data_IF_123002998272
#
_entry.id   IF_123002998272
#
_cell.length_a   1.000
_cell.length_b   1.000
_cell.length_c   1.000
_cell.angle_alpha   90.00
_cell.angle_beta   90.00
_cell.angle_gamma   90.00
#
_symmetry.space_group_name_H-M   'P 1'
#
loop_
_entity.id
_entity.type
_entity.pdbx_description
1 polymer ?
#
# COMPACT_ATOMS: atom_id res chain seq x y z
N UNK A 1 -20.31 -3.21 17.97
CA UNK A 1 -19.20 -2.64 17.36
C UNK A 1 -18.34 -2.51 18.27
N UNK A 2 -17.69 -3.59 19.12
CA UNK A 2 -16.94 -3.42 20.43
C UNK A 2 -15.24 -3.43 19.94
N UNK A 3 -14.85 -3.72 18.80
CA UNK A 3 -13.40 -4.22 18.55
C UNK A 3 -12.64 -3.16 17.31
N UNK A 4 -13.54 -2.49 16.87
CA UNK A 4 -13.07 -1.82 15.81
C UNK A 4 -11.32 -0.62 15.98
N UNK A 5 -11.44 -0.58 17.21
CA UNK A 5 -10.18 0.33 17.82
C UNK A 5 -8.96 -0.93 17.80
N UNK A 6 -9.22 -2.01 18.10
CA UNK A 6 -8.34 -2.79 18.55
C UNK A 6 -7.77 -3.27 17.21
N UNK A 7 -8.11 -3.41 15.53
CA UNK A 7 -7.83 -3.42 15.04
C UNK A 7 -7.00 -2.68 14.33
N UNK A 8 -7.75 -1.05 14.64
CA UNK A 8 -6.32 -0.24 14.59
C UNK A 8 -5.10 -0.13 14.94
N UNK A 9 -5.20 -0.72 16.73
CA UNK A 9 -3.75 -0.93 17.50
C UNK A 9 -2.71 -1.89 16.25
N UNK A 10 -3.51 -3.08 16.01
CA UNK A 10 -2.40 -4.09 15.35
C UNK A 10 -1.72 -3.95 14.57
N UNK A 11 -2.19 -2.93 13.38
CA UNK A 11 -1.76 -2.33 12.25
C UNK A 11 -1.39 -1.25 11.64
N UNK A 12 -1.55 -0.50 12.75
CA UNK A 12 -1.05 0.70 12.60
C UNK A 12 0.31 1.21 13.44
N UNK A 13 1.39 1.46 12.74
CA UNK A 13 2.60 1.64 13.52
C UNK A 13 2.15 3.13 14.41
N UNK A 14 1.98 3.05 15.42
CA UNK A 14 1.98 4.14 16.39
C UNK A 14 2.90 5.00 16.79
N UNK A 15 4.28 4.58 15.99
CA UNK A 15 5.48 5.53 16.56
C UNK A 15 5.68 6.54 16.35
N UNK A 16 6.42 7.40 16.86
CA UNK A 16 6.31 9.10 16.49
C UNK A 16 4.99 9.80 17.38
N UNK A 17 5.32 11.21 17.13
CA UNK A 17 4.43 12.17 17.77
C UNK A 17 3.56 12.16 17.33
N UNK A 18 2.29 12.90 17.25
CA UNK A 18 1.11 13.21 16.34
C UNK A 18 1.16 13.97 15.03
N UNK A 19 2.71 14.70 14.83
CA UNK A 19 2.89 15.39 13.65
C UNK A 19 3.59 14.25 12.67
N UNK A 20 4.24 13.27 12.61
CA UNK A 20 4.60 12.05 12.13
C UNK A 20 3.42 11.17 11.63
N UNK A 21 2.38 10.89 12.62
CA UNK A 21 1.09 10.42 12.34
C UNK A 21 0.74 10.89 11.78
N UNK A 22 0.18 12.21 11.77
CA UNK A 22 -0.25 12.90 10.60
C UNK A 22 -0.07 13.23 9.07
N UNK A 23 1.84 12.82 9.09
CA UNK A 23 2.21 13.38 8.11
C UNK A 23 2.39 11.55 7.01
N UNK A 24 2.31 10.84 8.39
CA UNK A 24 2.18 9.33 7.30
C UNK A 24 1.05 9.02 6.59
N UNK A 25 -0.29 9.25 7.39
CA UNK A 25 -1.54 9.56 7.24
C UNK A 25 -1.49 10.27 5.54
N UNK A 26 -1.16 11.19 5.63
CA UNK A 26 -1.23 11.79 4.36
C UNK A 26 -0.42 11.40 3.11
N UNK A 27 0.58 10.93 3.39
CA UNK A 27 1.76 10.80 2.54
C UNK A 27 0.38 9.33 1.99
N UNK A 28 -0.08 8.32 2.61
CA UNK A 28 -0.47 6.92 2.54
C UNK A 28 -2.22 7.50 1.84
N UNK A 29 -2.59 8.56 1.92
CA UNK A 29 -3.97 8.85 1.16
C UNK A 29 -3.75 9.28 0.01
N UNK A 30 -2.63 10.41 -0.39
CA UNK A 30 -2.24 10.95 -1.57
C UNK A 30 -1.17 9.67 -2.30
N UNK A 31 -0.99 8.69 -1.88
CA UNK A 31 -0.29 7.71 -2.44
C UNK A 31 -1.49 6.77 -3.06
N UNK A 32 -2.51 6.69 -2.50
CA UNK A 32 -3.32 5.66 -2.54
C UNK A 32 -4.60 6.21 -3.68
N UNK A 33 -4.75 7.79 -3.71
CA UNK A 33 -5.39 8.71 -4.51
C UNK A 33 -4.71 8.50 -5.54
N UNK A 34 -3.41 8.44 -6.14
CA UNK A 34 -2.35 8.37 -7.17
C UNK A 34 -2.65 6.88 -7.96
N UNK A 35 -2.85 6.33 -6.88
CA UNK A 35 -2.63 4.56 -7.36
C UNK A 35 -3.83 4.18 -8.16
N UNK A 36 -4.99 4.46 -7.38
CA UNK A 36 -6.57 4.70 -8.05
C UNK A 36 -6.37 5.38 -9.29
N UNK A 37 -6.25 6.58 -9.39
CA UNK A 37 -6.11 7.51 -10.37
C UNK A 37 -5.38 6.44 -11.65
N UNK A 38 -4.36 6.08 -11.22
CA UNK A 38 -3.18 5.03 -12.50
C UNK A 38 -3.52 3.66 -12.76
N UNK A 39 -4.46 3.24 -11.89
CA UNK A 39 -5.28 1.78 -12.16
C UNK A 39 -6.67 2.19 -12.76
N UNK A 40 -7.48 3.30 -12.72
CA UNK A 40 -8.65 3.95 -13.39
C UNK A 40 -7.73 3.98 -14.88
N UNK A 41 -7.14 4.88 -15.18
CA UNK A 41 -6.66 5.00 -16.15
C UNK A 41 -5.74 4.03 -17.52
N UNK A 42 -5.59 2.67 -16.72
CA UNK A 42 -4.93 1.48 -16.88
C UNK A 42 -5.45 0.08 -17.82
N UNK A 43 -6.03 0.42 -16.82
CA UNK A 43 -7.13 -0.45 -16.62
C UNK A 43 -8.36 -0.73 -17.11
N UNK A 44 -8.98 0.75 -16.87
CA UNK A 44 -10.43 1.03 -17.56
C UNK A 44 -11.69 0.40 -17.03
N UNK A 45 -12.27 0.20 -17.77
CA UNK A 45 -13.62 -1.17 -17.46
C UNK A 45 -13.32 -2.20 -17.12
N UNK A 46 -12.27 -2.77 -17.46
CA UNK A 46 -11.95 -4.17 -16.79
C UNK A 46 -11.90 -4.36 -15.28
N UNK A 47 -11.76 -3.23 -14.66
CA UNK A 47 -11.72 -3.13 -12.94
C UNK A 47 -13.24 -2.82 -12.53
N UNK A 48 -14.80 -3.46 -12.13
CA UNK A 48 -15.43 -2.61 -11.33
C UNK A 48 -14.74 -1.89 -10.58
N UNK A 49 -15.50 -0.36 -10.64
CA UNK A 49 -15.18 0.82 -9.93
C UNK A 49 -15.29 0.93 -8.29
N UNK A 50 -16.06 -0.24 -7.76
CA UNK A 50 -15.64 0.07 -6.56
C UNK A 50 -14.74 -1.47 -5.67
N UNK A 51 -13.84 -1.75 -7.12
CA UNK A 51 -12.74 -2.26 -6.26
C UNK A 51 -11.48 -1.39 -6.77
N UNK A 52 -11.48 -0.50 -7.19
CA UNK A 52 -10.10 0.44 -7.72
C UNK A 52 -9.52 1.13 -6.27
N UNK A 53 -10.41 1.55 -5.72
CA UNK A 53 -9.90 2.17 -4.29
C UNK A 53 -9.31 0.86 -3.29
N UNK A 54 -9.98 -0.36 -3.11
CA UNK A 54 -9.40 -1.02 -2.37
C UNK A 54 -8.03 -1.87 -3.35
N UNK A 55 -8.33 -1.54 -4.77
CA UNK A 55 -6.93 -2.21 -5.03
C UNK A 55 -5.58 -1.42 -4.79
N UNK A 56 -5.80 -0.28 -5.12
CA UNK A 56 -5.04 0.79 -4.78
C UNK A 56 -4.28 0.92 -3.11
N UNK A 57 -5.43 0.99 -2.25
CA UNK A 57 -4.55 0.29 -0.68
C UNK A 57 -4.37 -0.68 -0.80
N UNK A 58 -4.19 -1.70 -1.55
CA UNK A 58 -3.80 -3.25 -0.63
C UNK A 58 -2.22 -3.11 -1.28
N UNK A 59 -1.91 -2.45 -2.65
CA UNK A 59 -0.88 -2.15 -3.60
C UNK A 59 -0.24 -1.15 -2.78
N UNK A 60 -0.44 -0.04 -2.31
CA UNK A 60 0.07 1.13 -1.82
C UNK A 60 0.49 0.23 -0.33
N UNK A 61 -0.37 -0.06 0.37
CA UNK A 61 0.00 -0.89 1.64
C UNK A 61 0.85 -1.64 1.37
N UNK A 62 0.62 -2.87 0.46
CA UNK A 62 1.72 -3.86 0.68
C UNK A 62 2.71 -3.74 -0.22
N UNK A 63 3.24 -2.89 -0.96
CA UNK A 63 4.52 -2.08 -1.28
C UNK A 63 5.34 -1.46 -0.43
N UNK A 64 4.64 -0.89 0.65
CA UNK A 64 5.23 0.17 1.08
C UNK A 64 5.67 -0.94 2.65
N UNK A 65 4.76 -1.88 2.62
CA UNK A 65 5.28 -2.86 4.05
C UNK A 65 6.44 -3.82 3.33
N UNK A 66 6.43 -3.87 1.76
CA UNK A 66 7.83 -5.04 1.15
C UNK A 66 8.62 -4.79 1.64
N UNK A 67 9.11 -2.66 1.40
CA UNK A 67 9.87 -1.47 1.49
C UNK A 67 10.33 -1.68 2.83
N UNK A 68 9.73 -1.34 3.65
CA UNK A 68 9.81 -1.79 5.30
C UNK A 68 10.40 -3.01 5.81
N UNK A 69 10.19 -4.37 4.97
CA UNK A 69 10.55 -5.36 5.95
C UNK A 69 12.10 -5.83 4.74
N UNK A 70 12.35 -5.46 3.38
CA UNK A 70 13.43 -5.16 2.84
C UNK A 70 14.75 -4.63 3.86
N UNK A 71 14.40 -3.10 4.43
CA UNK A 71 15.20 -2.58 5.26
C UNK A 71 15.82 -3.34 6.35
N UNK A 72 14.91 -4.07 7.16
CA UNK A 72 15.68 -5.15 7.81
C UNK A 72 16.56 -6.45 7.20
N UNK A 73 16.23 -6.56 6.22
CA UNK A 73 17.28 -8.13 5.95
C UNK A 73 17.88 -7.06 4.34
N UNK A 74 19.07 -6.55 4.39
CA UNK A 74 19.70 -5.97 3.17
C UNK A 74 20.13 -7.27 2.34
N UNK A 75 20.43 -8.10 2.89
CA UNK A 75 20.91 -9.14 2.60
C UNK A 75 20.07 -9.78 1.48
N UNK A 76 19.18 -9.86 1.35
CA UNK A 76 18.16 -10.02 0.54
C UNK A 76 18.15 -9.40 -0.91
N UNK A 77 18.72 -10.10 -2.29
CA UNK A 77 19.28 -8.58 -3.39
C UNK A 77 18.00 -8.03 -3.46
N UNK A 78 18.24 -7.00 -4.28
CA UNK A 78 16.92 -5.57 -4.56
C UNK A 78 16.02 -6.06 -5.35
N UNK A 79 17.04 -6.65 -6.64
CA UNK A 79 16.17 -7.66 -8.02
C UNK A 79 15.23 -8.68 -7.37
N UNK A 80 15.59 -9.21 -6.39
CA UNK A 80 14.61 -10.45 -5.78
C UNK A 80 13.01 -9.79 -5.38
N UNK A 81 13.41 -8.73 -4.91
CA UNK A 81 12.22 -7.74 -3.88
C UNK A 81 11.88 -6.39 -5.16
N UNK A 82 12.23 -6.39 -6.26
CA UNK A 82 11.48 -6.13 -6.97
C UNK A 82 11.06 -7.32 -7.86
N UNK A 83 11.06 -7.90 -8.39
CA UNK A 83 10.61 -9.35 -9.08
C UNK A 83 9.40 -9.69 -8.01
N UNK A 84 9.15 -9.53 -6.71
CA UNK A 84 8.01 -9.91 -6.15
C UNK A 84 7.00 -8.80 -6.35
N UNK A 85 7.33 -7.46 -6.24
CA UNK A 85 6.74 -6.55 -6.04
C UNK A 85 6.09 -6.06 -7.96
N UNK A 86 7.10 -6.57 -9.00
CA UNK A 86 6.19 -6.75 -10.23
C UNK A 86 4.95 -7.66 -10.19
N UNK A 87 5.76 -8.82 -9.71
CA UNK A 87 4.66 -10.40 -10.20
C UNK A 87 3.44 -9.91 -8.90
N UNK A 88 3.63 -8.89 -7.85
CA UNK A 88 1.96 -8.99 -7.15
C UNK A 88 1.46 -7.59 -7.92
N UNK A 89 1.67 -6.87 -8.40
CA UNK A 89 1.09 -5.54 -8.76
C UNK A 89 0.77 -5.71 -10.29
N UNK A 90 1.25 -6.55 -11.32
CA UNK A 90 1.10 -7.02 -12.44
C UNK A 90 -0.29 -7.04 -13.07
N UNK A 91 -1.18 -8.14 -12.42
CA UNK A 91 -2.60 -7.89 -12.85
C UNK A 91 -3.63 -7.11 -12.45
N UNK A 92 -3.09 -5.87 -11.33
CA UNK A 92 -3.94 -4.60 -10.94
C UNK A 92 -3.69 -3.50 -12.31
N UNK A 93 -2.60 -3.65 -13.17
CA UNK A 93 -2.27 -2.65 -13.88
C UNK A 93 -1.99 -2.78 -15.35
N UNK A 94 -2.20 -4.45 -15.72
CA UNK A 94 -1.95 -4.91 -17.07
C UNK A 94 -1.88 -5.79 -17.48
#
# INVERSE_FOLDING_TARGET
RANSHAWAMLFRDNSGDDEIQASRLRVSLSAREVMAAFITARVGDRMPAPQVEPTAELLTSGLAGLALWWIDRPEVPKAVVLDVATRMSAPAVG
#
